data_IF_156380648406
#
_entry.id   IF_156380648406
#
_cell.length_a   1.000
_cell.length_b   1.000
_cell.length_c   1.000
_cell.angle_alpha   90.00
_cell.angle_beta   90.00
_cell.angle_gamma   90.00
#
_symmetry.space_group_name_H-M   'P 1'
#
loop_
_entity.id
_entity.type
_entity.pdbx_description
1 polymer ?
#
# COMPACT_ATOMS: atom_id res chain seq x y z
N UNK A 1 19.35 -5.99 8.68
CA UNK A 1 17.83 -6.05 8.61
C UNK A 1 16.87 -6.02 7.42
N UNK A 2 16.44 -7.44 7.97
CA UNK A 2 15.60 -7.62 9.15
C UNK A 2 15.69 -9.36 9.35
N UNK A 3 16.40 -9.86 10.51
CA UNK A 3 16.51 -10.80 10.72
C UNK A 3 16.28 -11.92 11.89
N UNK A 4 15.32 -10.87 12.22
CA UNK A 4 14.91 -10.71 13.60
C UNK A 4 13.66 -9.71 14.15
N UNK A 5 12.77 -9.72 12.71
CA UNK A 5 11.42 -8.97 13.47
C UNK A 5 10.32 -10.48 13.08
N UNK A 6 9.99 -11.11 14.70
CA UNK A 6 9.39 -12.09 14.41
C UNK A 6 8.10 -11.75 13.87
N UNK A 7 7.86 -10.80 12.47
CA UNK A 7 6.93 -10.10 12.09
C UNK A 7 6.65 -11.01 10.63
N UNK A 8 7.79 -11.58 10.40
CA UNK A 8 7.27 -12.11 8.90
C UNK A 8 6.20 -13.43 8.75
N UNK A 9 6.35 -13.97 9.60
CA UNK A 9 4.86 -15.05 9.80
C UNK A 9 3.32 -14.19 10.38
N UNK A 10 2.42 -14.08 8.94
CA UNK A 10 1.54 -13.64 9.46
C UNK A 10 0.48 -14.49 9.64
N UNK A 11 -0.74 -13.89 9.94
CA UNK A 11 -1.73 -14.81 9.60
C UNK A 11 -1.95 -15.26 8.32
N UNK A 12 -1.84 -14.70 6.60
CA UNK A 12 -2.05 -14.95 5.32
C UNK A 12 -0.79 -15.85 4.89
N UNK A 13 0.55 -15.98 6.01
CA UNK A 13 1.98 -17.17 5.45
C UNK A 13 1.89 -18.47 6.78
N UNK A 14 0.92 -18.25 7.88
CA UNK A 14 1.45 -19.32 9.16
C UNK A 14 1.36 -20.47 7.93
N UNK A 15 0.68 -20.87 7.65
CA UNK A 15 0.46 -22.04 6.92
C UNK A 15 1.23 -22.95 6.29
N UNK A 16 2.55 -22.19 5.80
CA UNK A 16 3.41 -22.21 5.24
C UNK A 16 5.01 -23.08 5.89
N UNK A 17 4.57 -22.35 7.34
CA UNK A 17 5.54 -22.35 8.52
C UNK A 17 5.04 -24.03 9.17
N UNK A 18 3.95 -23.71 9.44
CA UNK A 18 3.11 -24.94 10.21
C UNK A 18 3.68 -26.09 9.87
N UNK A 19 3.38 -27.69 10.86
CA UNK A 19 3.34 -28.95 10.34
C UNK A 19 2.67 -29.04 8.92
N UNK A 20 3.49 -30.06 8.31
CA UNK A 20 3.25 -29.98 6.67
C UNK A 20 3.54 -29.21 5.72
N UNK A 21 3.72 -28.00 6.26
CA UNK A 21 3.87 -26.34 5.32
C UNK A 21 4.95 -26.66 4.66
N UNK A 22 5.07 -26.03 3.56
CA UNK A 22 5.96 -25.99 2.79
C UNK A 22 7.45 -26.08 3.13
N UNK A 23 7.46 -25.08 4.02
CA UNK A 23 8.73 -24.22 4.94
C UNK A 23 8.64 -24.87 6.26
N UNK A 24 8.31 -26.13 7.02
CA UNK A 24 8.24 -27.26 7.74
C UNK A 24 10.06 -26.97 8.44
N UNK A 25 10.59 -27.55 7.11
CA UNK A 25 11.79 -27.97 7.13
C UNK A 25 13.15 -27.35 6.56
N UNK A 26 13.52 -26.52 7.20
CA UNK A 26 14.60 -25.56 6.77
C UNK A 26 15.73 -26.06 7.37
N UNK A 27 17.09 -26.14 6.70
CA UNK A 27 18.42 -26.67 7.18
C UNK A 27 19.07 -26.43 8.44
N UNK A 28 19.51 -27.39 8.82
CA UNK A 28 20.53 -27.35 10.27
C UNK A 28 20.87 -25.92 10.70
N UNK A 29 20.94 -24.99 11.06
CA UNK A 29 21.36 -23.58 11.84
C UNK A 29 21.39 -22.16 10.69
N UNK A 30 20.77 -22.28 9.60
CA UNK A 30 20.45 -21.38 8.45
C UNK A 30 18.73 -21.49 8.51
N UNK A 31 18.07 -22.13 9.22
CA UNK A 31 17.05 -22.33 9.18
C UNK A 31 16.30 -20.73 9.07
N UNK A 32 16.27 -19.67 9.63
CA UNK A 32 15.72 -18.23 9.78
C UNK A 32 16.07 -17.79 8.35
N UNK A 33 17.06 -17.44 7.62
CA UNK A 33 17.25 -16.85 6.39
C UNK A 33 16.66 -17.57 5.11
N UNK A 34 16.94 -19.29 5.43
CA UNK A 34 16.09 -19.57 3.96
C UNK A 34 14.57 -19.77 4.30
N UNK A 35 13.81 -19.80 5.35
CA UNK A 35 12.12 -19.65 5.75
C UNK A 35 11.96 -18.30 5.30
N UNK A 36 12.97 -17.12 5.66
CA UNK A 36 12.28 -16.02 5.43
C UNK A 36 12.30 -15.49 3.97
N UNK A 37 13.71 -15.92 3.12
CA UNK A 37 13.77 -16.03 1.87
C UNK A 37 12.68 -16.83 1.04
N UNK A 38 12.52 -17.71 1.94
CA UNK A 38 10.77 -18.75 1.27
C UNK A 38 9.63 -17.71 1.04
N UNK A 39 9.52 -17.32 2.57
CA UNK A 39 8.47 -16.75 2.57
C UNK A 39 7.70 -15.89 1.40
N UNK A 40 9.21 -15.05 1.21
CA UNK A 40 8.60 -13.67 0.54
C UNK A 40 8.90 -13.76 -0.94
N UNK A 41 9.61 -15.38 -1.25
CA UNK A 41 9.30 -16.23 -2.66
C UNK A 41 7.57 -16.15 -2.72
N UNK A 42 7.20 -16.94 -1.59
CA UNK A 42 5.74 -17.70 -1.95
C UNK A 42 5.03 -15.91 -1.94
N UNK A 43 5.12 -14.96 -1.01
CA UNK A 43 4.18 -13.72 -1.16
C UNK A 43 4.33 -13.76 -2.86
N UNK A 44 5.33 -13.27 -3.81
CA UNK A 44 5.65 -12.53 -4.82
C UNK A 44 4.74 -13.35 -5.81
N UNK A 45 5.10 -14.60 -5.87
CA UNK A 45 4.01 -15.35 -6.40
C UNK A 45 3.06 -15.12 -6.43
N UNK A 46 2.13 -15.24 -5.30
CA UNK A 46 1.38 -14.73 -5.02
C UNK A 46 0.35 -13.45 -5.36
N UNK A 47 1.25 -12.50 -4.95
CA UNK A 47 1.28 -11.00 -5.54
C UNK A 47 0.94 -11.38 -7.00
N UNK A 48 1.73 -12.30 -7.66
CA UNK A 48 1.53 -12.84 -9.61
C UNK A 48 0.29 -12.67 -9.71
N UNK A 49 -0.32 -13.75 -9.25
CA UNK A 49 -1.90 -14.54 -9.05
C UNK A 49 -3.18 -12.80 -8.40
N UNK A 50 -2.71 -12.23 -7.87
CA UNK A 50 -3.84 -11.44 -7.50
C UNK A 50 -3.47 -10.01 -8.92
N UNK A 51 -2.22 -9.75 -9.18
CA UNK A 51 -2.37 -8.77 -9.87
C UNK A 51 -2.87 -9.37 -11.68
N UNK A 52 -2.72 -10.36 -11.51
CA UNK A 52 -3.75 -11.34 -12.68
C UNK A 52 -4.87 -11.57 -12.51
N UNK A 53 -5.43 -11.39 -11.35
CA UNK A 53 -6.99 -11.07 -11.32
C UNK A 53 -7.12 -10.11 -11.39
N UNK A 54 -6.61 -8.74 -11.08
CA UNK A 54 -6.78 -7.16 -11.49
C UNK A 54 -6.86 -6.96 -12.65
N UNK A 55 -6.24 -7.48 -13.24
CA UNK A 55 -5.75 -7.44 -15.44
C UNK A 55 -6.82 -8.12 -15.33
N UNK A 56 -7.06 -9.12 -14.94
CA UNK A 56 -8.25 -10.01 -15.72
C UNK A 56 -9.77 -9.31 -15.60
N UNK A 57 -10.21 -8.33 -15.10
CA UNK A 57 -11.36 -7.28 -14.45
C UNK A 57 -10.92 -6.03 -14.67
N UNK A 58 -9.97 -5.68 -15.37
CA UNK A 58 -9.22 -4.26 -15.60
C UNK A 58 -9.55 -3.17 -14.70
N UNK A 59 -9.57 -3.93 -13.53
CA UNK A 59 -9.26 -3.23 -11.94
C UNK A 59 -7.79 -2.42 -11.93
N UNK A 60 -7.86 -0.98 -11.60
CA UNK A 60 -6.97 -0.32 -10.97
C UNK A 60 -6.52 -0.84 -9.69
N UNK A 61 -5.84 -1.35 -9.49
CA UNK A 61 -5.31 -1.87 -7.95
C UNK A 61 -4.47 -0.51 -7.32
N UNK A 62 -4.64 0.52 -6.26
CA UNK A 62 -3.31 1.03 -5.63
C UNK A 62 -3.58 0.76 -4.11
N UNK A 63 -1.89 0.83 -4.07
CA UNK A 63 -1.58 0.18 -2.48
C UNK A 63 -1.57 1.46 -1.98
N UNK A 64 -2.38 1.87 -1.08
CA UNK A 64 -1.67 3.35 0.42
C UNK A 64 -1.33 3.19 1.33
N UNK A 65 0.29 3.54 1.60
CA UNK A 65 0.82 3.34 2.34
C UNK A 65 1.25 4.57 3.07
N UNK A 66 1.60 5.11 4.88
CA UNK A 66 2.16 5.77 5.72
C UNK A 66 2.23 5.76 6.59
N UNK A 67 2.46 7.21 7.59
CA UNK A 67 2.58 6.44 8.90
C UNK A 67 1.41 6.60 9.58
N UNK A 68 1.24 5.68 11.11
CA UNK A 68 0.28 5.72 11.76
C UNK A 68 -0.91 7.14 11.64
N UNK A 69 -2.37 7.73 11.26
CA UNK A 69 -3.08 9.11 11.23
C UNK A 69 -1.85 9.60 10.21
N UNK A 70 -1.81 9.71 9.02
CA UNK A 70 -1.29 10.16 7.93
C UNK A 70 -2.60 10.45 7.39
N UNK A 71 -3.81 10.08 7.33
CA UNK A 71 -5.25 10.40 6.77
C UNK A 71 -5.14 9.92 5.79
N UNK A 72 -5.06 8.49 5.14
CA UNK A 72 -5.08 7.33 4.33
C UNK A 72 -7.06 7.28 4.00
N UNK A 73 -7.65 6.88 5.35
CA UNK A 73 -8.99 6.48 4.85
C UNK A 73 -10.01 7.90 5.02
N UNK A 74 -9.01 9.10 5.61
CA UNK A 74 -9.94 10.48 5.43
C UNK A 74 -9.05 11.01 3.64
N UNK A 75 -8.50 10.62 3.67
CA UNK A 75 -8.08 10.36 1.86
C UNK A 75 -9.53 9.91 1.20
N UNK A 76 -9.36 8.45 1.11
CA UNK A 76 -10.68 7.78 0.78
C UNK A 76 -11.81 8.40 1.03
N UNK A 77 -12.28 8.42 1.93
CA UNK A 77 -13.84 8.67 2.48
C UNK A 77 -13.69 9.86 1.61
N UNK A 78 -13.21 11.05 1.21
CA UNK A 78 -12.93 12.52 0.46
C UNK A 78 -13.09 11.78 -1.15
N UNK A 79 -12.42 11.40 -1.48
CA UNK A 79 -12.06 10.86 -2.47
C UNK A 79 -13.69 10.19 -3.24
N UNK A 80 -14.28 9.04 -2.50
CA UNK A 80 -15.14 8.68 -2.80
C UNK A 80 -16.51 9.58 -3.06
N UNK A 81 -16.28 10.42 -1.77
CA UNK A 81 -17.03 11.60 -2.01
C UNK A 81 -17.11 12.27 -3.64
N UNK A 82 -16.23 12.87 -3.75
CA UNK A 82 -15.44 13.18 -5.16
C UNK A 82 -16.28 12.72 -6.19
N UNK A 83 -16.17 11.82 -6.37
CA UNK A 83 -15.79 10.76 -7.77
C UNK A 83 -16.08 9.63 -7.41
N UNK A 84 -17.21 9.20 -6.57
CA UNK A 84 -18.21 8.27 -6.71
C UNK A 84 -18.98 7.64 -7.60
N UNK A 85 -19.63 8.53 -7.85
CA UNK A 85 -20.57 8.49 -9.78
C UNK A 85 -19.89 9.04 -10.74
N UNK A 86 -18.41 8.96 -10.83
CA UNK A 86 -17.65 8.67 -11.82
C UNK A 86 -17.12 7.31 -11.77
N UNK A 87 -16.43 6.92 -11.20
CA UNK A 87 -15.44 5.70 -10.95
C UNK A 87 -15.83 4.78 -9.52
N UNK A 88 -16.63 3.35 -10.11
CA UNK A 88 -16.69 2.50 -8.60
C UNK A 88 -15.71 1.99 -8.31
N UNK A 89 -15.78 2.74 -7.13
CA UNK A 89 -14.49 2.12 -5.82
C UNK A 89 -14.79 0.87 -5.23
N UNK A 90 -14.01 0.08 -4.60
CA UNK A 90 -13.50 -0.39 -3.76
C UNK A 90 -12.85 -0.51 -2.46
N UNK A 91 -12.55 -1.02 -1.80
CA UNK A 91 -11.65 -0.83 -0.17
C UNK A 91 -11.23 -1.97 0.42
N UNK A 92 -9.96 -2.36 0.23
CA UNK A 92 -9.01 -3.53 1.34
C UNK A 92 -8.63 -2.87 2.27
N UNK A 93 -9.12 -2.79 3.81
CA UNK A 93 -8.65 -1.99 4.61
C UNK A 93 -7.73 -2.77 5.62
N UNK A 94 -6.54 -2.43 5.67
CA UNK A 94 -5.54 -3.21 6.56
C UNK A 94 -5.36 -2.44 8.09
N UNK A 95 -6.11 -3.62 9.21
CA UNK A 95 -5.89 -2.95 10.17
C UNK A 95 -5.36 -3.79 11.23
N UNK A 96 -4.69 -3.38 12.75
CA UNK A 96 -4.36 -5.03 13.60
C UNK A 96 -5.70 -5.37 14.19
N UNK A 97 -6.43 -4.74 14.88
CA UNK A 97 -7.32 -5.25 15.42
C UNK A 97 -9.01 -4.56 15.34
N UNK A 98 -9.15 -3.19 14.11
CA UNK A 98 -10.65 -2.79 14.75
C UNK A 98 -11.29 -2.52 13.13
N UNK A 99 -12.82 -2.93 12.86
CA UNK A 99 -13.29 -2.54 11.99
C UNK A 99 -13.50 -1.26 11.34
N UNK A 100 -13.02 -0.14 12.27
CA UNK A 100 -13.25 1.22 11.98
C UNK A 100 -13.22 1.99 10.61
N UNK A 101 -12.06 2.15 9.88
CA UNK A 101 -12.24 2.42 9.08
C UNK A 101 -12.43 1.64 8.02
N UNK A 102 -13.02 0.18 7.78
CA UNK A 102 -13.93 -0.14 6.62
C UNK A 102 -15.23 -0.08 6.82
N UNK A 103 -16.08 0.17 8.08
CA UNK A 103 -17.32 0.65 8.50
C UNK A 103 -17.82 2.39 8.09
N UNK A 104 -16.37 3.01 7.71
CA UNK A 104 -16.26 4.02 7.62
C UNK A 104 -16.49 3.99 6.13
N UNK A 105 -15.59 3.59 5.35
CA UNK A 105 -15.90 3.51 4.09
C UNK A 105 -17.32 2.86 3.71
N UNK A 106 -17.70 1.71 3.98
CA UNK A 106 -18.86 1.09 4.03
C UNK A 106 -20.34 2.39 4.24
N UNK A 107 -19.77 3.06 4.96
CA UNK A 107 -20.92 4.11 5.46
C UNK A 107 -21.06 5.02 4.19
N UNK A 108 -20.26 5.39 3.16
CA UNK A 108 -20.36 5.94 2.08
C UNK A 108 -20.58 5.09 0.36
N UNK A 109 -21.05 3.95 1.56
CA UNK A 109 -22.09 2.96 -0.29
C UNK A 109 -20.84 2.42 -1.14
N UNK A 110 -19.65 2.13 -0.59
CA UNK A 110 -18.54 1.91 -1.24
C UNK A 110 -18.61 0.27 -0.80
N UNK A 111 -18.06 -0.74 -1.91
CA UNK A 111 -17.75 -2.24 -0.77
C UNK A 111 -16.61 -1.92 -0.08
N UNK A 112 -16.34 -2.52 0.86
CA UNK A 112 -14.98 -2.50 1.79
C UNK A 112 -15.09 -3.89 2.95
N UNK A 113 -13.86 -4.45 2.16
CA UNK A 113 -13.57 -5.74 3.37
C UNK A 113 -12.28 -5.06 3.81
N UNK A 114 -12.43 -6.07 5.85
CA UNK A 114 -11.48 -5.81 6.27
C UNK A 114 -10.62 -6.51 7.26
N UNK A 115 -9.26 -6.75 6.15
CA UNK A 115 -7.55 -7.47 6.67
C UNK A 115 -7.49 -7.46 8.35
N UNK A 116 -7.91 -8.35 9.31
CA UNK A 116 -7.42 -7.73 10.76
C UNK A 116 -5.79 -8.79 10.71
N UNK A 117 -4.76 -7.77 10.52
CA UNK A 117 -3.60 -8.46 10.63
C UNK A 117 -3.09 -8.82 11.83
N UNK A 118 -3.56 -8.74 13.00
CA UNK A 118 -3.37 -9.20 14.42
C UNK A 118 -2.05 -8.41 15.20
N UNK A 119 -0.81 -8.92 15.06
CA UNK A 119 0.56 -8.59 15.04
C UNK A 119 1.17 -7.66 14.36
N UNK A 120 0.81 -8.46 12.67
CA UNK A 120 1.94 -7.86 11.37
C UNK A 120 1.76 -6.28 11.30
N UNK A 121 2.78 -6.17 11.14
CA UNK A 121 3.03 -4.58 10.82
C UNK A 121 2.64 -3.97 9.17
N UNK A 122 2.04 -5.11 8.61
CA UNK A 122 2.32 -5.14 6.89
C UNK A 122 0.66 -6.19 6.75
N UNK A 123 0.26 -5.38 5.37
CA UNK A 123 -0.23 -6.64 4.57
C UNK A 123 1.15 -7.63 3.65
N UNK A 124 -0.20 -8.62 3.67
CA UNK A 124 1.12 -9.41 2.46
C UNK A 124 0.36 -10.08 1.79
N UNK A 125 0.79 -10.49 0.56
CA UNK A 125 -0.37 -10.63 -0.89
C UNK A 125 -1.44 -11.95 -0.66
N UNK A 126 -1.10 -13.05 0.34
CA UNK A 126 -2.33 -14.19 1.07
C UNK A 126 -3.70 -13.32 1.48
N UNK A 127 -3.26 -12.47 2.33
CA UNK A 127 -4.02 -11.87 3.04
C UNK A 127 -4.98 -11.21 2.05
N UNK A 128 -4.71 -10.35 1.21
CA UNK A 128 -5.04 -9.63 -0.08
C UNK A 128 -6.12 -10.67 -0.67
N UNK A 129 -5.19 -11.47 -1.28
CA UNK A 129 -5.63 -12.70 -1.87
C UNK A 129 -7.18 -12.90 -1.29
N UNK A 130 -7.46 -13.59 -0.04
CA UNK A 130 -8.40 -14.11 1.07
C UNK A 130 -9.16 -13.27 0.82
N UNK A 131 -8.68 -11.31 1.15
CA UNK A 131 -9.91 -10.63 0.95
C UNK A 131 -10.51 -10.33 -0.60
N UNK A 132 -9.99 -10.34 -1.70
CA UNK A 132 -10.58 -10.38 -2.93
C UNK A 132 -11.36 -11.76 -3.34
N UNK A 133 -12.01 -12.73 -2.75
CA UNK A 133 -12.80 -13.74 -2.69
C UNK A 133 -14.39 -12.79 -1.94
N UNK A 134 -14.13 -12.16 -1.05
CA UNK A 134 -15.63 -11.39 -0.58
C UNK A 134 -15.58 -10.14 -1.07
N UNK A 135 -15.51 -10.07 -2.25
CA UNK A 135 -15.20 -8.81 -3.08
C UNK A 135 -16.03 -9.09 -4.51
N UNK A 136 -16.94 -8.57 -5.22
CA UNK A 136 -16.88 -8.78 -6.89
C UNK A 136 -16.09 -7.60 -7.47
N UNK A 137 -14.64 -8.20 -8.48
CA UNK A 137 -14.34 -7.07 -9.06
C UNK A 137 -15.18 -6.56 -10.29
N UNK A 138 -15.80 -7.13 -10.58
CA UNK A 138 -16.20 -7.03 -12.05
C UNK A 138 -17.48 -5.60 -12.26
N UNK A 139 -17.38 -5.00 -11.13
CA UNK A 139 -17.98 -3.57 -10.63
C UNK A 139 -17.09 -2.12 -10.51
N UNK A 140 -15.93 -2.54 -10.42
CA UNK A 140 -15.10 -2.12 -9.63
C UNK A 140 -14.15 -1.93 -10.78
N UNK A 141 -13.52 -0.27 -10.87
CA UNK A 141 -12.80 0.54 -11.33
C UNK A 141 -11.31 0.22 -11.02
N UNK A 142 -11.56 0.74 -9.99
CA UNK A 142 -9.71 0.80 -8.56
C UNK A 142 -10.59 0.29 -7.09
N UNK A 143 -9.64 -0.03 -7.23
CA UNK A 143 -9.34 -1.34 -5.80
C UNK A 143 -8.16 0.01 -4.59
N UNK A 144 -8.51 0.31 -3.94
CA UNK A 144 -7.82 0.88 -2.57
C UNK A 144 -7.54 -0.14 -2.05
N UNK A 145 -6.10 -0.34 -1.62
CA UNK A 145 -5.70 -1.16 -0.51
C UNK A 145 -4.65 -0.31 0.53
N UNK A 146 -5.82 -0.16 1.72
CA UNK A 146 -5.26 0.75 2.48
C UNK A 146 -4.67 -0.34 3.64
N UNK A 147 -3.19 -0.35 3.30
CA UNK A 147 -2.20 -0.86 4.31
C UNK A 147 -2.21 -0.58 5.42
N UNK A 148 -1.47 -1.70 6.52
CA UNK A 148 -0.82 -0.93 7.93
C UNK A 148 -0.29 0.19 8.29
N UNK A 149 -0.64 1.33 8.82
CA UNK A 149 0.05 2.30 9.18
C UNK A 149 1.72 2.27 9.40
N UNK A 150 2.59 2.36 8.37
CA UNK A 150 3.98 1.34 9.09
C UNK A 150 4.83 2.12 7.75
N UNK A 151 5.64 3.05 8.07
CA UNK A 151 6.83 3.72 7.17
C UNK A 151 7.85 2.45 6.78
N UNK A 152 7.96 1.58 7.05
CA UNK A 152 9.14 0.46 7.26
C UNK A 152 8.81 -0.73 6.45
N UNK A 153 7.88 -1.66 7.19
CA UNK A 153 7.40 -3.13 6.97
C UNK A 153 6.69 -3.35 5.53
N UNK A 154 5.51 -2.33 5.56
CA UNK A 154 5.01 -2.58 3.61
C UNK A 154 5.61 -2.26 2.34
N UNK A 155 6.82 -1.43 2.61
CA UNK A 155 7.69 -0.93 1.20
C UNK A 155 8.03 -2.76 0.70
N UNK A 156 8.03 -3.43 1.27
CA UNK A 156 8.80 -4.71 0.96
C UNK A 156 8.34 -6.04 0.89
N UNK A 157 7.16 -5.80 0.19
CA UNK A 157 5.74 -6.92 0.29
C UNK A 157 4.94 -6.60 -0.78
N UNK A 158 4.88 -6.95 -2.00
CA UNK A 158 4.10 -7.01 -3.43
C UNK A 158 2.90 -7.72 -3.20
N UNK A 159 1.72 -6.86 -3.69
CA UNK A 159 0.63 -7.13 -2.76
C UNK A 159 -0.01 -7.70 -4.51
N UNK A 160 0.19 -7.14 -5.42
CA UNK A 160 -0.15 -7.83 -6.47
C UNK A 160 -0.87 -6.11 -6.99
N UNK A 161 -0.92 -5.24 -6.25
CA UNK A 161 -0.87 -3.72 -6.71
C UNK A 161 -0.31 -3.39 -8.14
N UNK A 162 -1.00 -2.25 -8.51
CA UNK A 162 -0.04 -1.87 -9.76
C UNK A 162 0.76 -0.48 -9.24
N UNK A 163 0.24 0.27 -8.14
CA UNK A 163 0.69 2.16 -7.78
C UNK A 163 0.50 2.01 -6.28
N UNK A 164 1.84 2.62 -5.96
CA UNK A 164 2.35 2.61 -4.42
C UNK A 164 1.86 4.35 -4.17
N UNK A 165 1.28 4.38 -3.45
CA UNK A 165 0.96 6.26 -3.03
C UNK A 165 1.67 6.05 -1.68
N UNK A 166 2.15 6.93 -1.28
CA UNK A 166 2.69 6.84 -0.04
C UNK A 166 2.22 8.44 0.64
N UNK A 167 1.43 8.66 1.85
CA UNK A 167 1.05 9.52 2.25
C UNK A 167 1.99 10.08 3.24
N UNK A 168 2.54 11.55 3.11
CA UNK A 168 3.62 11.87 3.98
C UNK A 168 2.46 13.25 5.39
N UNK A 169 2.14 13.12 6.17
CA UNK A 169 1.31 14.35 6.72
C UNK A 169 2.48 15.50 6.89
N UNK A 170 1.85 16.45 6.87
CA UNK A 170 2.48 17.28 7.08
C UNK A 170 2.62 17.87 8.48
N UNK A 171 2.21 17.26 9.53
CA UNK A 171 2.27 17.51 11.70
C UNK A 171 3.53 16.11 11.49
N UNK A 172 4.00 15.46 10.09
CA UNK A 172 5.27 14.26 10.65
C UNK A 172 6.79 14.76 10.61
N UNK A 173 6.64 15.98 9.67
CA UNK A 173 8.04 16.90 9.75
C UNK A 173 8.65 16.40 8.01
N UNK A 174 9.16 17.56 7.18
CA UNK A 174 9.40 17.47 5.94
C UNK A 174 10.54 16.21 6.08
N UNK A 175 11.41 15.88 6.79
CA UNK A 175 12.48 14.99 6.68
C UNK A 175 12.37 13.17 6.68
N UNK A 176 11.09 13.22 6.49
CA UNK A 176 10.51 11.40 5.93
C UNK A 176 11.32 11.05 4.96
N UNK A 177 11.01 11.38 4.00
CA UNK A 177 11.78 10.94 2.66
C UNK A 177 13.50 10.21 2.77
N UNK A 178 14.13 11.30 3.37
CA UNK A 178 15.35 11.19 3.85
C UNK A 178 15.40 9.83 4.71
N UNK A 179 14.99 9.54 6.06
CA UNK A 179 14.50 8.76 7.19
C UNK A 179 13.93 7.56 6.69
N UNK A 180 13.13 7.39 5.54
CA UNK A 180 12.40 5.95 5.52
C UNK A 180 12.66 6.08 3.78
N UNK A 181 13.73 5.83 3.49
CA UNK A 181 14.27 5.74 2.02
C UNK A 181 13.52 4.72 1.14
N UNK A 182 13.53 3.50 2.28
CA UNK A 182 12.61 2.07 1.57
C UNK A 182 11.37 2.06 0.93
N UNK A 183 10.59 3.36 1.74
CA UNK A 183 9.24 3.65 1.84
C UNK A 183 9.21 4.55 0.18
N UNK A 184 10.33 5.64 0.43
CA UNK A 184 9.69 6.75 -0.36
C UNK A 184 10.56 6.64 -2.04
N UNK A 185 11.24 5.50 -1.41
CA UNK A 185 11.56 5.03 -3.42
C UNK A 185 10.64 4.12 -3.85
N UNK A 186 10.08 3.47 -2.80
CA UNK A 186 9.19 2.26 -3.54
C UNK A 186 7.33 3.32 -4.08
N UNK A 187 7.44 4.59 -3.91
CA UNK A 187 6.30 5.34 -3.94
C UNK A 187 5.95 5.58 -5.46
N UNK A 188 5.16 5.55 -6.39
CA UNK A 188 5.24 6.33 -7.60
C UNK A 188 4.13 7.12 -7.47
N UNK A 189 3.60 7.60 -6.41
CA UNK A 189 2.85 9.56 -6.10
C UNK A 189 3.42 9.44 -4.87
N UNK A 190 4.08 10.46 -4.48
CA UNK A 190 3.66 10.76 -2.97
C UNK A 190 2.85 11.96 -2.94
N UNK A 191 1.92 12.10 -1.66
CA UNK A 191 0.85 12.77 -1.36
C UNK A 191 1.46 13.69 0.32
N UNK A 192 1.47 14.76 -0.33
CA UNK A 192 1.46 15.75 1.18
C UNK A 192 -0.14 15.67 1.99
N UNK A 193 -0.11 15.00 2.99
CA UNK A 193 -1.61 15.26 3.54
C UNK A 193 -1.57 16.56 4.65
N UNK A 194 -2.85 16.65 4.72
CA UNK A 194 -3.39 18.20 5.65
C UNK A 194 -2.81 19.27 5.64
N UNK A 195 -2.84 19.13 4.11
CA UNK A 195 -1.44 20.38 3.47
C UNK A 195 -2.67 21.74 4.63
N UNK A 196 -4.06 21.77 4.83
CA UNK A 196 -4.88 22.97 5.55
C UNK A 196 -3.76 23.21 6.89
N UNK A 197 -3.02 22.21 7.23
CA UNK A 197 -2.21 22.71 8.31
C UNK A 197 -1.06 23.71 7.90
N UNK A 198 -0.28 23.94 6.91
CA UNK A 198 0.73 24.57 6.25
C UNK A 198 0.54 26.21 6.91
N UNK A 199 -0.53 26.30 6.88
CA UNK A 199 -1.03 27.67 7.01
C UNK A 199 -0.57 28.57 8.80
N UNK A 200 -0.83 27.11 9.66
CA UNK A 200 -0.19 27.02 11.31
C UNK A 200 1.27 26.34 11.34
N UNK A 201 1.53 25.74 10.88
CA UNK A 201 2.89 24.82 10.84
C UNK A 201 3.89 25.36 10.23
N UNK A 202 4.91 26.02 10.94
CA UNK A 202 6.13 26.76 10.48
C UNK A 202 7.45 25.79 9.98
N UNK A 203 7.41 25.17 10.39
CA UNK A 203 8.46 23.78 10.50
C UNK A 203 8.34 22.70 9.61
N UNK A 204 7.40 22.73 8.46
CA UNK A 204 7.55 22.14 7.61
C UNK A 204 7.03 22.46 6.20
N UNK A 205 8.31 22.41 5.22
CA UNK A 205 8.85 22.75 3.86
C UNK A 205 8.42 21.50 2.78
N UNK A 206 7.21 22.05 1.70
CA UNK A 206 6.94 21.18 1.16
C UNK A 206 8.23 20.79 -0.24
N UNK A 207 8.66 22.06 -0.01
CA UNK A 207 9.83 21.79 -1.26
C UNK A 207 10.98 21.18 -0.32
N UNK A 208 11.16 21.62 0.76
CA UNK A 208 12.11 20.24 1.55
C UNK A 208 12.24 18.71 1.34
N UNK A 209 10.42 18.93 1.48
CA UNK A 209 9.96 17.52 1.22
C UNK A 209 10.23 16.82 -0.26
N UNK A 210 9.93 17.50 -1.07
CA UNK A 210 10.02 16.65 -2.37
C UNK A 210 11.70 16.68 -2.85
N UNK A 211 12.26 18.00 -2.45
CA UNK A 211 14.02 17.75 -2.81
C UNK A 211 14.53 16.55 -1.81
N UNK A 212 14.08 15.88 -0.71
CA UNK A 212 14.82 14.56 0.02
C UNK A 212 13.98 13.23 -1.18
N UNK A 213 12.85 13.79 -1.41
CA UNK A 213 12.00 12.23 -2.34
C UNK A 213 13.03 12.18 -3.65
N UNK A 214 13.72 13.34 -4.56
CA UNK A 214 14.27 13.23 -5.72
C UNK A 214 16.14 13.31 -4.66
N UNK A 215 16.19 13.12 -4.04
CA UNK A 215 17.84 12.86 -3.48
C UNK A 215 17.91 10.98 -3.71
N UNK A 216 16.69 10.56 -3.11
CA UNK A 216 16.78 9.80 -3.48
C UNK A 216 16.43 8.43 -4.82
N UNK A 217 16.70 9.55 -5.63
CA UNK A 217 15.91 9.09 -7.69
C UNK A 217 14.92 8.62 -7.57
N UNK A 218 13.68 9.58 -6.82
CA UNK A 218 12.49 9.08 -7.16
C UNK A 218 12.06 9.78 -7.94
N UNK A 219 11.23 9.99 -9.37
CA UNK A 219 10.74 10.89 -10.04
C UNK A 219 9.25 10.98 -9.22
N UNK A 220 8.73 10.58 -8.30
CA UNK A 220 7.11 10.28 -8.18
C UNK A 220 6.96 11.55 -8.40
N UNK A 221 5.47 11.93 -8.90
CA UNK A 221 4.77 13.17 -8.94
C UNK A 221 4.51 13.14 -7.21
N UNK A 222 4.71 14.64 -6.46
CA UNK A 222 4.33 15.09 -5.02
C UNK A 222 2.85 16.30 -5.36
N UNK A 223 1.68 15.65 -4.60
CA UNK A 223 0.81 16.26 -4.46
C UNK A 223 0.38 16.46 -3.08
N UNK A 224 0.03 17.93 -3.18
CA UNK A 224 0.01 18.51 -1.47
C UNK A 224 -1.67 19.00 -1.44
N UNK A 225 -2.54 17.85 -0.71
CA UNK A 225 -3.75 18.22 -0.38
C UNK A 225 -4.43 18.07 0.97
N UNK A 226 -5.46 18.51 1.20
CA UNK A 226 -6.26 18.10 2.33
C UNK A 226 -7.72 17.64 2.12
N UNK A 227 -8.13 16.51 2.84
CA UNK A 227 -9.04 16.17 2.70
C UNK A 227 -10.30 16.92 3.35
N UNK A 228 -9.81 17.41 4.24
CA UNK A 228 -10.42 18.72 4.45
C UNK A 228 -11.27 20.10 4.14
N UNK A 229 -10.13 19.87 2.71
CA UNK A 229 -10.36 20.69 1.61
C UNK A 229 -10.81 20.12 0.37
N UNK A 230 -12.24 20.41 0.22
CA UNK A 230 -12.44 19.75 -1.48
C UNK A 230 -11.66 20.23 -2.51
N UNK A 231 -11.69 21.36 -2.89
CA UNK A 231 -10.66 22.21 -3.54
C UNK A 231 -9.42 22.03 -4.12
N UNK A 232 -8.83 21.28 -2.90
CA UNK A 232 -7.30 20.55 -2.98
C UNK A 232 -7.25 19.32 -3.77
N UNK A 233 -8.11 18.70 -3.66
CA UNK A 233 -8.36 17.05 -4.04
C UNK A 233 -8.14 17.51 -5.44
N UNK A 234 -8.39 18.36 -6.64
CA UNK A 234 -8.33 18.32 -8.09
C UNK A 234 -7.28 17.54 -8.54
N UNK A 235 -5.72 17.75 -8.32
CA UNK A 235 -4.85 17.17 -8.98
C UNK A 235 -4.58 15.62 -8.89
N UNK A 236 -5.41 15.38 -7.48
CA UNK A 236 -5.46 13.71 -7.36
C UNK A 236 -6.28 13.10 -7.68
N UNK A 237 -7.88 13.96 -8.20
CA UNK A 237 -8.94 13.37 -8.82
C UNK A 237 -8.10 13.11 -10.28
N UNK A 238 -8.13 14.32 -10.80
CA UNK A 238 -7.64 13.77 -12.19
C UNK A 238 -6.04 12.80 -12.74
N UNK A 239 -5.27 12.73 -11.71
CA UNK A 239 -4.93 12.04 -11.39
C UNK A 239 -4.45 10.38 -11.59
N UNK A 240 -6.13 10.17 -10.29
CA UNK A 240 -7.02 8.74 -10.66
C UNK A 240 -7.67 8.53 -11.60
N UNK A 241 -7.90 9.51 -12.57
CA UNK A 241 -9.16 9.38 -13.85
C UNK A 241 -8.10 8.81 -14.86
N UNK A 242 -7.04 9.96 -14.89
CA UNK A 242 -5.83 8.98 -16.24
C UNK A 242 -5.40 8.13 -15.86
N UNK A 243 -4.95 7.09 -14.69
CA UNK A 243 -4.16 5.85 -13.92
C UNK A 243 -5.06 4.97 -14.53
N UNK A 244 -6.56 5.16 -14.07
CA UNK A 244 -7.98 4.42 -14.95
C UNK A 244 -7.82 4.37 -15.92
N UNK A 245 -7.81 5.35 -16.91
CA UNK A 245 -7.79 5.10 -18.01
C UNK A 245 -6.53 4.68 -18.56
N UNK A 246 -5.12 4.58 -17.92
CA UNK A 246 -4.09 3.78 -18.87
C UNK A 246 -4.09 2.63 -18.40
N UNK A 247 -4.78 1.83 -17.42
CA UNK A 247 -4.93 0.86 -16.91
C UNK A 247 -6.04 -0.02 -18.16
N UNK A 248 -7.10 0.60 -18.33
CA UNK A 248 -8.36 0.46 -19.54
C UNK A 248 -7.65 0.15 -20.70
N UNK A 249 -6.17 1.27 -21.11
CA UNK A 249 -5.68 0.97 -22.05
C UNK A 249 -4.53 -0.21 -22.86
N UNK A 250 -4.18 -0.65 -21.31
CA UNK A 250 -3.96 -1.75 -21.17
C UNK A 250 -2.18 -1.63 -21.03
N UNK A 251 -1.74 -0.24 -20.57
CA UNK A 251 -0.62 -0.14 -20.45
C UNK A 251 -0.19 -0.96 -18.97
N UNK A 252 0.78 -1.78 -19.45
CA UNK A 252 1.73 -2.63 -18.16
C UNK A 252 2.00 -1.86 -16.94
N UNK A 253 0.90 -2.10 -15.96
CA UNK A 253 1.39 -0.96 -14.82
C UNK A 253 2.21 -2.19 -13.86
N UNK A 254 3.49 -1.88 -13.24
CA UNK A 254 4.17 -2.81 -12.04
C UNK A 254 4.61 -2.19 -11.31
N UNK A 255 4.25 -2.63 -10.20
CA UNK A 255 4.67 -1.67 -8.58
C UNK A 255 6.25 -1.80 -8.37
N UNK A 256 6.76 -0.46 -8.26
CA UNK A 256 8.08 -0.27 -7.45
C UNK A 256 8.38 -0.47 -6.43
N UNK A 257 9.00 -2.05 -6.20
CA UNK A 257 9.22 -2.99 -5.06
C UNK A 257 10.90 -2.57 -5.04
N UNK A 258 11.53 -2.22 -3.75
CA UNK A 258 12.83 -2.05 -4.04
C UNK A 258 14.10 -2.87 -4.34
N UNK A 259 15.35 -3.17 -4.33
CA UNK A 259 15.64 -4.33 -4.72
C UNK A 259 16.32 -5.25 -3.65
N UNK A 260 16.54 -4.55 -2.76
CA UNK A 260 16.32 -5.72 -1.34
C UNK A 260 15.16 -6.42 -1.18
N UNK A 261 14.09 -6.36 -1.82
CA UNK A 261 13.13 -7.28 -1.61
C UNK A 261 13.79 -8.25 -2.80
N UNK A 262 14.15 -7.69 -4.03
CA UNK A 262 14.44 -8.60 -5.36
C UNK A 262 15.46 -9.61 -4.59
N UNK A 263 16.43 -8.82 -4.24
CA UNK A 263 17.81 -9.84 -3.75
C UNK A 263 17.58 -10.73 -2.54
N UNK A 264 16.34 -10.37 -1.52
CA UNK A 264 15.95 -11.59 -0.53
C UNK A 264 14.76 -12.85 -1.25
N UNK A 265 14.26 -12.05 -2.31
CA UNK A 265 13.48 -12.96 -3.48
C UNK A 265 14.22 -14.13 -4.28
N UNK A 266 15.92 -13.68 -4.26
CA UNK A 266 16.49 -14.50 -5.37
C UNK A 266 17.34 -15.94 -4.76
N UNK A 267 16.57 -17.03 -5.21
CA UNK A 267 17.48 -18.05 -4.47
C UNK A 267 19.01 -18.24 -4.42
N UNK A 268 19.66 -18.35 -3.54
CA UNK A 268 20.81 -18.46 -3.63
C UNK A 268 21.88 -19.39 -4.38
#
# INVERSE_FOLDING_TARGET
>A
MCETCGCTITPGNEHLVKPKGKLEHTSEGRASIEVLSGLLHENDHQAGHNREHFDRHDVLAINLMSSPGSGKTALLEATIEAIGDELSIGVVEGDLETENDAQRIRAKGVPAVQITTGQACHLDAHMVHDALHEMDLDDIDVLFIENVGNLVCPASFDLGHHINVTLLSVTEGDDKPAKYPVMFRAADVMVLSKADLLDVLDDFDTGKAERHLRELANPADVMTLSARRPETLGPWLDWLRESVKAKRSGEALSPRIQPDGVHLHEPA
#
